data_IF_011894937447
#
_entry.id   IF_011894937447
#
_cell.length_a   1.000
_cell.length_b   1.000
_cell.length_c   1.000
_cell.angle_alpha   90.00
_cell.angle_beta   90.00
_cell.angle_gamma   90.00
#
_symmetry.space_group_name_H-M   'P 1'
#
loop_
_entity.id
_entity.type
_entity.pdbx_description
1 polymer ?
#
# COMPACT_ATOMS: atom_id res chain seq x y z
N UNK A 1 -39.75 -6.50 25.69
CA UNK A 1 -40.67 -5.65 25.05
C UNK A 1 -40.88 -4.56 25.00
N UNK A 2 -40.10 -3.27 26.04
CA UNK A 2 -40.08 -2.45 26.24
C UNK A 2 -38.80 -1.54 25.30
N UNK A 3 -38.04 -2.39 25.20
CA UNK A 3 -36.07 -1.99 24.34
C UNK A 3 -36.90 -2.57 22.94
N UNK A 4 -37.43 -3.48 22.88
CA UNK A 4 -38.15 -3.66 21.42
C UNK A 4 -39.00 -2.44 20.89
N UNK A 5 -39.83 -2.29 21.30
CA UNK A 5 -40.56 -1.09 21.11
C UNK A 5 -40.20 0.08 21.01
N UNK A 6 -38.92 0.46 21.74
CA UNK A 6 -38.02 1.77 21.45
C UNK A 6 -37.49 1.65 20.53
N UNK A 7 -36.96 0.32 19.92
CA UNK A 7 -36.03 0.60 18.91
C UNK A 7 -36.61 0.78 17.84
N UNK A 8 -37.88 -0.09 17.63
CA UNK A 8 -38.62 -0.04 16.62
C UNK A 8 -39.70 1.73 16.42
N UNK A 9 -39.74 2.48 17.29
CA UNK A 9 -40.01 3.86 17.27
C UNK A 9 -39.00 4.47 16.75
N UNK A 10 -37.93 4.17 17.95
CA UNK A 10 -36.16 4.72 16.94
C UNK A 10 -36.00 5.32 15.11
N UNK A 11 -36.63 3.47 14.90
CA UNK A 11 -36.51 3.47 13.34
C UNK A 11 -37.63 3.93 12.77
N UNK A 12 -38.60 3.77 13.21
CA UNK A 12 -40.20 4.30 12.39
C UNK A 12 -40.19 5.99 12.18
N UNK A 13 -39.66 6.17 13.45
CA UNK A 13 -39.89 7.69 13.54
C UNK A 13 -38.74 8.77 13.90
N UNK A 14 -37.72 8.15 13.60
CA UNK A 14 -36.57 9.04 13.94
C UNK A 14 -36.04 9.97 15.29
N UNK A 15 -36.70 8.76 16.49
CA UNK A 15 -36.82 9.36 17.64
C UNK A 15 -35.62 8.61 18.22
N UNK A 16 -35.28 9.68 19.57
CA UNK A 16 -34.06 9.19 20.57
C UNK A 16 -34.71 9.26 22.19
N UNK A 17 -34.02 7.84 22.45
CA UNK A 17 -34.73 7.95 23.79
C UNK A 17 -33.53 8.56 24.77
N UNK A 18 -34.04 9.49 25.63
CA UNK A 18 -33.21 10.14 26.50
C UNK A 18 -32.95 9.49 27.79
N UNK A 19 -34.14 8.31 28.15
CA UNK A 19 -33.61 7.22 29.41
C UNK A 19 -34.32 6.23 29.33
N UNK A 20 -34.36 5.30 30.25
CA UNK A 20 -34.83 4.37 30.20
C UNK A 20 -34.04 3.64 32.09
N UNK A 21 -35.32 3.59 32.68
CA UNK A 21 -34.79 2.79 34.08
C UNK A 21 -35.73 1.51 34.39
N UNK A 22 -35.19 0.92 35.06
CA UNK A 22 -35.49 -0.21 35.55
C UNK A 22 -35.24 -0.40 37.16
N UNK A 23 -36.93 -0.32 37.65
CA UNK A 23 -36.74 0.26 39.03
C UNK A 23 -36.74 -1.87 40.25
N UNK A 24 -35.64 -1.92 40.44
CA UNK A 24 -35.63 -3.39 40.71
C UNK A 24 -36.49 -3.35 42.83
N UNK A 25 -37.89 -3.55 42.40
CA UNK A 25 -38.80 -3.37 43.51
C UNK A 25 -38.43 -4.79 44.58
N UNK A 26 -38.20 -5.82 44.86
CA UNK A 26 -37.97 -7.16 45.09
C UNK A 26 -36.44 -6.63 46.10
N UNK A 27 -35.56 -5.97 45.72
CA UNK A 27 -34.69 -5.71 46.53
C UNK A 27 -34.96 -4.35 47.52
N UNK A 28 -36.03 -4.33 47.26
CA UNK A 28 -36.19 -3.18 48.25
C UNK A 28 -37.19 -3.87 49.62
N UNK A 29 -36.77 -3.97 51.10
CA UNK A 29 -36.68 -4.37 52.11
C UNK A 29 -38.30 -3.63 52.74
N UNK A 30 -39.54 -4.68 52.36
CA UNK A 30 -40.33 -4.15 53.05
C UNK A 30 -40.93 -2.67 52.79
N UNK A 31 -40.74 -1.75 51.80
CA UNK A 31 -40.74 -0.19 51.56
C UNK A 31 -39.91 0.26 52.62
N UNK A 32 -39.14 0.22 53.43
CA UNK A 32 -38.06 0.94 53.86
C UNK A 32 -37.15 1.61 53.23
N UNK A 33 -36.99 1.15 52.30
CA UNK A 33 -35.58 1.45 51.10
C UNK A 33 -36.12 1.64 50.03
N UNK A 34 -35.93 2.77 49.10
CA UNK A 34 -35.51 3.14 47.90
C UNK A 34 -35.07 1.50 47.20
N UNK A 35 -36.05 0.79 46.25
CA UNK A 35 -35.31 -0.20 45.63
C UNK A 35 -34.67 0.46 44.50
N UNK A 36 -33.47 -0.39 44.00
CA UNK A 36 -32.19 0.06 43.23
C UNK A 36 -32.77 0.25 41.75
N UNK A 37 -32.56 2.08 41.16
CA UNK A 37 -32.39 1.78 39.97
C UNK A 37 -31.70 1.90 38.86
N UNK A 38 -31.74 1.36 38.21
CA UNK A 38 -30.89 0.88 37.07
C UNK A 38 -31.00 1.71 35.83
N UNK A 39 -29.98 2.14 35.06
CA UNK A 39 -29.63 3.04 33.73
C UNK A 39 -30.10 1.67 33.35
N UNK A 40 -30.49 1.54 32.14
CA UNK A 40 -30.67 0.42 30.70
C UNK A 40 -30.33 1.10 29.68
N UNK A 41 -30.44 2.74 29.70
CA UNK A 41 -29.77 3.31 28.04
C UNK A 41 -28.44 2.70 27.87
N UNK A 42 -27.61 2.12 28.34
CA UNK A 42 -26.51 1.58 27.65
C UNK A 42 -26.76 0.44 27.11
N UNK A 43 -27.91 -0.36 27.22
CA UNK A 43 -28.30 -1.44 26.34
C UNK A 43 -28.85 -0.71 25.03
N UNK A 44 -29.32 0.48 24.75
CA UNK A 44 -29.67 1.14 23.33
C UNK A 44 -28.79 1.24 22.45
N UNK A 45 -27.97 2.04 23.43
CA UNK A 45 -26.59 2.31 22.71
C UNK A 45 -25.92 0.97 22.15
N UNK A 46 -25.34 0.19 22.86
CA UNK A 46 -25.24 -1.57 22.41
C UNK A 46 -25.83 -1.93 21.47
N UNK A 47 -27.37 -1.66 21.12
CA UNK A 47 -28.09 -1.95 20.11
C UNK A 47 -28.11 -1.68 18.78
N UNK A 48 -27.44 0.06 19.33
CA UNK A 48 -27.51 1.17 17.82
C UNK A 48 -26.05 0.66 16.78
N UNK A 49 -25.37 0.44 18.01
CA UNK A 49 -23.91 0.09 17.56
C UNK A 49 -23.64 -1.05 17.17
N UNK A 50 -24.19 -2.18 17.91
CA UNK A 50 -24.35 -3.63 17.08
C UNK A 50 -25.02 -3.28 14.93
N UNK A 51 -26.35 -2.84 15.34
CA UNK A 51 -26.90 -2.31 14.16
C UNK A 51 -26.00 -1.80 13.22
N UNK A 52 -25.08 -0.52 13.42
CA UNK A 52 -24.26 0.26 12.79
C UNK A 52 -22.88 -0.50 11.89
N UNK A 53 -22.51 -1.23 12.88
CA UNK A 53 -21.44 -2.35 12.64
C UNK A 53 -21.85 -3.55 12.10
N UNK A 54 -22.82 -4.34 11.96
CA UNK A 54 -23.73 -4.97 10.77
C UNK A 54 -23.79 -4.78 9.54
N UNK A 55 -24.46 -3.32 9.36
CA UNK A 55 -24.63 -2.80 8.50
C UNK A 55 -23.38 -2.44 7.43
N UNK A 56 -22.51 -1.97 8.12
CA UNK A 56 -20.72 -2.17 7.97
C UNK A 56 -20.38 -3.37 7.33
N UNK A 57 -20.78 -4.61 8.11
CA UNK A 57 -19.80 -5.56 7.77
C UNK A 57 -20.25 -6.61 6.67
N UNK A 58 -21.89 -6.19 6.36
CA UNK A 58 -23.05 -7.18 5.51
C UNK A 58 -22.73 -5.67 4.08
N UNK A 59 -23.11 -4.90 4.25
CA UNK A 59 -23.61 -3.97 2.73
C UNK A 59 -22.01 -2.97 3.08
N UNK A 60 -20.87 -2.64 3.60
CA UNK A 60 -20.16 -1.72 3.23
C UNK A 60 -20.18 -0.21 3.71
N UNK A 61 -21.24 0.17 4.12
CA UNK A 61 -22.49 1.05 4.93
C UNK A 61 -21.40 1.38 5.64
N UNK A 62 -20.84 2.72 6.00
CA UNK A 62 -20.23 3.56 7.16
C UNK A 62 -21.18 4.61 7.67
N UNK A 63 -22.44 4.97 6.95
CA UNK A 63 -22.91 5.90 7.58
C UNK A 63 -23.18 6.15 9.10
N UNK A 64 -23.84 4.99 9.23
CA UNK A 64 -24.75 4.83 10.80
C UNK A 64 -23.45 4.68 11.62
N UNK A 65 -22.07 4.27 11.40
CA UNK A 65 -21.08 3.88 12.49
C UNK A 65 -20.56 5.34 12.80
N UNK A 66 -20.58 6.39 11.47
CA UNK A 66 -20.15 7.81 11.77
C UNK A 66 -20.76 8.68 12.37
N UNK A 67 -21.89 8.83 12.22
CA UNK A 67 -23.12 8.94 12.69
C UNK A 67 -22.86 9.20 14.70
N UNK A 68 -22.97 7.51 14.95
CA UNK A 68 -22.75 7.05 15.82
C UNK A 68 -21.46 7.71 17.16
N UNK A 69 -20.39 7.24 15.86
CA UNK A 69 -19.06 7.95 16.70
C UNK A 69 -18.63 9.50 16.92
N UNK A 70 -19.37 9.97 15.99
CA UNK A 70 -19.30 11.45 16.01
C UNK A 70 -20.19 11.99 17.12
N UNK A 71 -21.74 11.42 17.49
CA UNK A 71 -22.64 11.60 18.50
C UNK A 71 -21.52 11.54 20.00
N UNK A 72 -20.85 10.60 20.30
CA UNK A 72 -20.40 10.08 21.45
C UNK A 72 -19.18 10.82 21.49
N UNK A 73 -17.72 10.55 20.53
CA UNK A 73 -16.35 11.31 20.26
C UNK A 73 -16.98 12.65 20.52
N UNK A 74 -17.68 13.46 20.06
CA UNK A 74 -17.45 15.40 19.96
C UNK A 74 -17.58 15.84 21.49
N UNK A 75 -18.93 15.52 21.93
CA UNK A 75 -18.81 16.00 23.25
C UNK A 75 -17.77 15.98 24.34
N UNK A 76 -16.97 14.69 24.03
CA UNK A 76 -15.81 14.00 25.28
C UNK A 76 -14.43 15.30 24.43
N UNK A 77 -14.29 15.36 23.06
CA UNK A 77 -12.96 15.84 22.38
C UNK A 77 -13.11 17.44 22.38
N UNK A 78 -14.78 17.94 22.94
CA UNK A 78 -14.53 19.51 23.26
C UNK A 78 -14.89 19.61 24.85
N UNK A 79 -15.15 18.53 25.70
CA UNK A 79 -15.01 18.96 27.08
C UNK A 79 -13.20 18.69 27.13
N UNK A 80 -12.43 18.11 26.78
CA UNK A 80 -11.11 17.98 27.35
C UNK A 80 -10.08 18.68 26.15
N UNK A 81 -10.76 19.58 25.12
CA UNK A 81 -9.86 20.09 24.64
C UNK A 81 -9.18 19.07 23.41
N UNK A 82 -9.69 18.01 22.82
CA UNK A 82 -8.98 17.01 22.43
C UNK A 82 -7.73 16.30 23.14
N UNK A 83 -7.76 15.82 24.57
CA UNK A 83 -6.95 15.25 24.85
C UNK A 83 -7.09 13.69 25.15
N UNK A 84 -8.37 13.70 24.96
CA UNK A 84 -9.02 11.88 24.98
C UNK A 84 -8.36 11.63 24.04
N UNK A 85 -7.76 10.46 24.00
CA UNK A 85 -7.17 9.68 23.26
C UNK A 85 -7.94 8.58 22.37
N UNK A 86 -8.77 7.53 23.70
CA UNK A 86 -9.50 6.85 23.08
C UNK A 86 -10.66 6.99 22.43
N UNK A 87 -11.12 8.78 22.73
CA UNK A 87 -11.98 9.17 21.38
C UNK A 87 -11.98 9.84 20.05
N UNK A 88 -10.38 10.16 20.07
CA UNK A 88 -9.78 10.26 18.95
C UNK A 88 -9.35 9.32 18.41
N UNK A 89 -9.10 8.50 18.90
CA UNK A 89 -8.62 6.62 18.10
C UNK A 89 -10.25 6.04 17.93
N UNK A 90 -10.63 6.28 17.88
CA UNK A 90 -12.53 6.03 17.90
C UNK A 90 -12.92 6.95 16.68
N UNK A 91 -12.80 7.98 16.41
CA UNK A 91 -13.32 8.86 15.45
C UNK A 91 -12.39 8.70 14.44
N UNK A 92 -10.80 8.51 14.43
CA UNK A 92 -10.03 8.18 12.89
C UNK A 92 -10.41 7.05 12.84
N UNK A 93 -10.40 5.90 13.60
CA UNK A 93 -10.80 4.51 12.77
C UNK A 93 -12.02 4.57 11.77
N UNK A 94 -13.26 5.31 12.21
CA UNK A 94 -14.52 5.49 11.89
C UNK A 94 -14.52 6.08 10.20
N UNK A 95 -13.26 7.45 10.27
CA UNK A 95 -13.50 8.20 9.06
C UNK A 95 -12.45 7.20 8.54
N UNK A 96 -11.25 6.33 8.62
CA UNK A 96 -10.42 5.60 7.88
C UNK A 96 -11.48 4.39 7.35
N UNK A 97 -12.14 3.78 7.83
CA UNK A 97 -13.08 2.75 7.71
C UNK A 97 -13.60 3.22 6.04
N UNK A 98 -14.14 4.68 6.79
CA UNK A 98 -15.38 5.29 5.57
C UNK A 98 -14.61 5.93 4.48
N UNK A 99 -13.27 6.28 4.55
CA UNK A 99 -12.96 6.92 3.31
C UNK A 99 -11.76 5.33 1.93
N UNK A 100 -11.90 4.37 3.14
CA UNK A 100 -11.57 3.11 2.27
C UNK A 100 -12.74 2.62 1.72
N UNK A 101 -14.16 2.57 2.42
CA UNK A 101 -15.24 1.96 1.62
C UNK A 101 -15.63 3.10 0.56
N UNK A 102 -15.26 4.22 0.77
CA UNK A 102 -15.24 5.40 -0.73
C UNK A 102 -14.45 4.67 -1.77
N UNK A 103 -13.02 4.46 -1.10
CA UNK A 103 -12.11 4.04 -2.23
C UNK A 103 -12.84 2.70 -3.33
N UNK A 104 -13.46 1.48 -2.46
CA UNK A 104 -13.70 0.66 -2.83
C UNK A 104 -15.33 0.98 -3.66
N UNK A 105 -16.30 1.64 -3.22
CA UNK A 105 -17.18 2.00 -3.78
C UNK A 105 -16.87 2.78 -5.17
N UNK A 106 -15.81 3.51 -5.33
CA UNK A 106 -15.94 4.72 -6.27
C UNK A 106 -14.59 3.96 -7.21
N UNK A 107 -14.13 2.90 -7.04
CA UNK A 107 -13.06 2.40 -7.65
C UNK A 107 -11.93 3.08 -7.86
N UNK A 108 -11.25 3.83 -6.80
CA UNK A 108 -9.95 4.18 -6.63
C UNK A 108 -8.53 3.07 -6.67
N UNK A 109 -8.32 2.73 -7.60
CA UNK A 109 -7.73 1.52 -7.67
C UNK A 109 -6.19 1.72 -7.08
N UNK A 110 -5.40 2.83 -7.66
CA UNK A 110 -3.92 3.49 -6.79
C UNK A 110 -3.92 3.48 -5.42
N UNK A 111 -5.39 4.30 -4.63
CA UNK A 111 -5.55 4.01 -3.75
C UNK A 111 -5.36 3.09 -2.75
N UNK A 112 -6.22 2.05 -3.09
CA UNK A 112 -6.30 0.29 -2.98
C UNK A 112 -5.04 -0.24 -2.84
N UNK A 113 -4.18 -0.08 -4.31
CA UNK A 113 -2.70 -0.69 -3.80
C UNK A 113 -1.80 0.28 -3.57
N UNK A 114 -2.08 1.07 -3.34
CA UNK A 114 -0.74 1.56 -2.48
C UNK A 114 -1.08 1.89 -0.92
N UNK A 115 -2.33 0.93 -0.45
CA UNK A 115 -2.49 0.79 1.08
C UNK A 115 -2.98 2.03 1.62
N UNK A 116 -3.19 3.58 1.00
CA UNK A 116 -3.09 4.43 1.15
C UNK A 116 -4.53 4.47 2.71
N UNK A 117 -5.75 4.11 2.44
CA UNK A 117 -6.22 3.78 3.31
C UNK A 117 -6.37 2.71 4.65
N UNK A 118 -5.86 1.89 3.60
CA UNK A 118 -5.99 0.28 4.97
C UNK A 118 -4.61 0.68 5.35
N UNK A 119 -3.74 1.25 5.46
CA UNK A 119 -2.41 1.24 5.99
C UNK A 119 -3.21 2.11 7.50
N UNK A 120 -3.77 3.51 7.27
CA UNK A 120 -4.70 3.70 8.38
C UNK A 120 -5.21 3.25 9.40
N UNK A 121 -6.09 2.39 8.30
CA UNK A 121 -7.48 1.22 8.80
C UNK A 121 -6.54 0.62 10.38
N UNK A 122 -5.35 -0.03 9.76
CA UNK A 122 -4.50 -0.91 10.42
C UNK A 122 -4.17 -0.55 11.83
N UNK A 123 -3.80 1.05 11.14
CA UNK A 123 -3.05 1.55 12.18
C UNK A 123 -4.26 2.10 13.66
N UNK A 124 -4.69 2.58 13.09
CA UNK A 124 -5.99 3.20 13.91
C UNK A 124 -6.65 1.52 14.87
N UNK A 125 -6.71 0.59 14.16
CA UNK A 125 -7.13 -1.02 14.72
C UNK A 125 -6.14 -1.45 15.83
N UNK A 126 -4.79 -0.70 15.62
CA UNK A 126 -4.12 -1.27 17.06
C UNK A 126 -3.79 -0.02 18.26
N UNK A 127 -4.45 0.97 17.57
CA UNK A 127 -4.44 2.20 18.93
C UNK A 127 -5.70 2.19 19.54
N UNK A 128 -6.81 1.53 18.88
CA UNK A 128 -8.04 1.05 19.67
C UNK A 128 -7.94 -0.54 20.40
N UNK A 129 -7.06 -0.51 21.58
CA UNK A 129 -6.76 -1.50 22.06
C UNK A 129 -8.21 -2.24 22.58
N UNK A 130 -8.63 -1.54 23.50
CA UNK A 130 -10.47 -1.42 23.49
C UNK A 130 -10.87 -0.67 24.04
N UNK A 131 -12.49 -0.51 23.57
CA UNK A 131 -13.22 0.77 23.72
C UNK A 131 -13.32 0.86 24.51
N UNK A 132 -14.28 2.56 24.98
CA UNK A 132 -14.68 2.85 26.20
C UNK A 132 -16.72 2.20 25.88
N UNK A 133 -17.16 1.41 25.15
CA UNK A 133 -17.84 0.57 25.41
C UNK A 133 -17.67 -0.62 25.26
N UNK A 134 -17.37 -1.91 26.14
CA UNK A 134 -16.59 -3.12 26.11
C UNK A 134 -17.16 -3.81 25.43
N UNK A 135 -18.70 -3.60 25.22
CA UNK A 135 -19.47 -4.68 24.83
C UNK A 135 -19.50 -4.78 23.18
N UNK A 136 -19.09 -3.74 22.74
CA UNK A 136 -18.38 -3.32 21.39
C UNK A 136 -16.95 -3.94 20.99
N UNK A 137 -16.28 -4.05 21.84
CA UNK A 137 -14.86 -5.26 21.70
C UNK A 137 -15.12 -6.64 20.46
N UNK A 138 -15.89 -6.74 20.36
CA UNK A 138 -16.44 -8.30 19.21
C UNK A 138 -16.75 -7.94 18.43
N UNK A 139 -17.10 -6.43 17.77
CA UNK A 139 -17.57 -6.11 17.04
C UNK A 139 -16.01 -5.30 16.13
N UNK A 140 -15.51 -4.86 17.26
CA UNK A 140 -14.05 -4.57 16.38
C UNK A 140 -12.90 -5.33 16.24
N UNK A 141 -13.29 -6.70 16.53
CA UNK A 141 -13.08 -7.83 16.59
C UNK A 141 -12.81 -8.37 14.84
N UNK A 142 -14.54 -8.69 14.69
CA UNK A 142 -14.33 -8.64 13.47
C UNK A 142 -14.27 -7.53 12.43
N UNK A 143 -14.51 -6.08 12.39
CA UNK A 143 -13.63 -5.25 11.76
C UNK A 143 -12.30 -5.48 11.22
N UNK A 144 -11.45 -5.92 12.64
CA UNK A 144 -9.97 -6.50 12.49
C UNK A 144 -9.93 -7.90 11.57
N UNK A 145 -10.71 -8.85 11.82
CA UNK A 145 -10.83 -9.89 11.11
C UNK A 145 -11.20 -9.35 9.45
N UNK A 146 -11.43 -8.47 8.76
CA UNK A 146 -11.71 -7.98 7.38
C UNK A 146 -10.93 -7.75 6.89
N UNK A 147 -10.09 -7.02 7.75
CA UNK A 147 -8.73 -6.18 7.06
C UNK A 147 -7.31 -7.19 7.61
N UNK A 148 -7.57 -7.94 7.90
CA UNK A 148 -6.21 -8.87 8.31
C UNK A 148 -6.05 -9.68 6.59
N UNK A 149 -6.59 -9.63 5.68
CA UNK A 149 -6.13 -10.11 4.49
C UNK A 149 -5.42 -9.47 3.54
N UNK A 150 -5.64 -7.73 3.94
CA UNK A 150 -5.13 -7.07 3.21
C UNK A 150 -3.59 -7.04 3.75
N UNK A 151 -2.50 -6.47 2.75
CA UNK A 151 -1.62 -6.19 3.26
C UNK A 151 -1.01 -4.69 3.69
N UNK A 152 -0.14 -4.62 4.01
CA UNK A 152 0.74 -3.29 4.19
C UNK A 152 1.27 -2.75 2.75
N UNK A 153 2.08 -1.45 2.48
CA UNK A 153 2.90 -0.99 2.09
C UNK A 153 3.49 0.07 2.19
N UNK A 154 4.40 0.78 1.96
CA UNK A 154 5.18 2.02 1.89
C UNK A 154 4.53 3.03 0.70
N UNK A 155 4.35 4.71 1.47
CA UNK A 155 3.82 5.21 -0.14
C UNK A 155 5.03 5.03 -1.22
N UNK A 156 5.47 4.10 -1.29
CA UNK A 156 6.42 4.10 -2.58
C UNK A 156 6.61 2.55 -3.05
N UNK A 157 5.47 1.57 -2.33
CA UNK A 157 4.95 0.52 -2.84
C UNK A 157 3.65 -0.01 -3.51
N UNK A 158 3.51 -0.66 -4.05
CA UNK A 158 2.48 -1.49 -4.52
C UNK A 158 2.31 -2.70 -4.20
N UNK A 159 0.85 -3.17 -3.44
CA UNK A 159 0.68 -4.24 -2.85
C UNK A 159 -0.31 -4.65 -3.45
N UNK A 160 -0.25 -5.47 -4.34
CA UNK A 160 -1.75 -5.63 -5.84
C UNK A 160 -2.48 -6.67 -5.08
N UNK A 161 -1.93 -7.51 -4.25
CA UNK A 161 -2.95 -8.42 -3.43
C UNK A 161 -4.04 -7.83 -2.72
N UNK A 162 -3.75 -6.19 -2.45
CA UNK A 162 -5.08 -5.40 -2.24
C UNK A 162 -5.77 -4.96 -3.43
N UNK A 163 -6.12 -5.07 -4.60
CA UNK A 163 -6.81 -5.02 -5.39
C UNK A 163 -7.85 -6.53 -5.49
N UNK A 164 -7.11 -7.55 -5.20
CA UNK A 164 -8.06 -9.07 -5.24
C UNK A 164 -8.68 -8.65 -3.93
N UNK A 165 -8.24 -8.35 -2.81
CA UNK A 165 -8.90 -8.24 -1.58
C UNK A 165 -9.97 -7.52 -1.56
N UNK A 166 -10.12 -6.29 -2.58
CA UNK A 166 -10.72 -5.13 -2.76
C UNK A 166 -12.05 -5.52 -3.23
N UNK A 167 -11.54 -6.26 -4.17
CA UNK A 167 -12.68 -6.71 -5.31
C UNK A 167 -13.34 -8.13 -4.72
N UNK A 168 -12.36 -9.12 -3.55
CA UNK A 168 -13.51 -10.05 -3.03
C UNK A 168 -14.36 -9.14 -1.93
N UNK A 169 -13.64 -8.17 -0.85
CA UNK A 169 -14.53 -7.46 -0.26
C UNK A 169 -15.82 -7.19 -0.72
N UNK A 170 -15.60 -6.59 -2.06
CA UNK A 170 -16.86 -5.73 -3.05
C UNK A 170 -18.27 -6.84 -3.65
N UNK A 171 -17.30 -7.76 -3.48
CA UNK A 171 -18.32 -9.19 -4.17
C UNK A 171 -19.42 -9.21 -2.41
N UNK A 172 -18.65 -9.82 -1.46
CA UNK A 172 -19.40 -10.02 -0.64
C UNK A 172 -20.33 -8.93 -0.04
N UNK A 173 -20.18 -7.87 0.06
CA UNK A 173 -20.76 -6.69 0.41
C UNK A 173 -21.61 -6.21 -0.86
N UNK A 174 -22.10 -7.01 -1.66
CA UNK A 174 -22.88 -6.74 -2.32
C UNK A 174 -22.82 -5.90 -3.60
N UNK A 175 -21.89 -5.36 -4.13
CA UNK A 175 -21.24 -4.51 -4.51
C UNK A 175 -20.43 -4.76 -5.87
N UNK A 176 -21.07 -5.59 -6.67
CA UNK A 176 -21.12 -6.48 -7.98
C UNK A 176 -20.22 -6.01 -8.72
N UNK A 177 -20.63 -4.87 -9.35
CA UNK A 177 -20.06 -3.60 -10.74
C UNK A 177 -18.42 -3.09 -10.35
N UNK A 178 -17.97 -3.08 -8.80
CA UNK A 178 -17.49 -2.48 -8.44
C UNK A 178 -16.26 -3.37 -7.85
N UNK A 179 -16.63 -4.51 -7.43
CA UNK A 179 -15.82 -6.17 -7.77
C UNK A 179 -15.50 -6.09 -8.97
N UNK A 180 -16.27 -6.21 -10.25
CA UNK A 180 -15.80 -7.04 -11.34
C UNK A 180 -14.94 -5.68 -11.70
N UNK A 181 -14.93 -4.38 -11.85
CA UNK A 181 -14.27 -3.52 -12.68
C UNK A 181 -12.81 -3.44 -11.43
N UNK A 182 -12.99 -3.47 -9.90
CA UNK A 182 -11.44 -3.43 -9.38
C UNK A 182 -10.67 -4.85 -9.97
N UNK A 183 -11.51 -6.03 -10.21
CA UNK A 183 -11.12 -7.49 -10.42
C UNK A 183 -9.86 -7.23 -11.80
N UNK A 184 -10.81 -6.33 -12.99
CA UNK A 184 -10.42 -6.11 -14.19
C UNK A 184 -8.78 -5.23 -14.40
N UNK A 185 -9.29 -4.57 -13.68
CA UNK A 185 -8.17 -2.67 -13.69
C UNK A 185 -7.09 -3.85 -13.02
N UNK A 186 -6.96 -4.39 -11.31
CA UNK A 186 -6.05 -5.10 -10.96
C UNK A 186 -5.39 -6.28 -11.79
N UNK A 187 -5.59 -6.90 -12.35
CA UNK A 187 -5.50 -7.89 -13.47
C UNK A 187 -4.22 -7.38 -14.73
N UNK A 188 -4.56 -5.92 -15.00
CA UNK A 188 -4.23 -5.25 -15.48
C UNK A 188 -2.37 -4.58 -15.16
N UNK A 189 -2.86 -3.99 -13.63
CA UNK A 189 -2.32 -3.51 -12.80
C UNK A 189 -0.51 -4.61 -12.89
N UNK A 190 -1.05 -5.85 -12.63
CA UNK A 190 -0.39 -6.97 -11.95
C UNK A 190 0.62 -7.31 -13.35
N UNK A 191 -0.15 -6.74 -14.56
CA UNK A 191 0.85 -7.16 -15.69
C UNK A 191 1.78 -5.92 -15.67
N UNK A 192 1.28 -4.04 -15.67
CA UNK A 192 1.96 -2.99 -15.64
C UNK A 192 3.43 -3.38 -14.85
N UNK A 193 2.95 -3.74 -13.24
CA UNK A 193 4.23 -3.75 -12.37
C UNK A 193 5.40 -4.76 -13.04
N UNK A 194 4.40 -6.03 -13.18
CA UNK A 194 5.85 -7.09 -13.65
C UNK A 194 6.35 -6.96 -15.27
N UNK A 195 5.53 -6.16 -15.72
CA UNK A 195 6.67 -5.54 -16.93
C UNK A 195 7.36 -4.17 -16.88
N UNK A 196 7.25 -3.44 -15.78
CA UNK A 196 7.93 -2.35 -15.32
C UNK A 196 7.58 -0.86 -15.76
N UNK A 197 6.09 -1.13 -16.29
CA UNK A 197 5.33 -0.01 -16.70
C UNK A 197 4.41 0.49 -15.10
N UNK A 198 4.11 2.12 -15.25
CA UNK A 198 4.18 2.66 -14.50
C UNK A 198 2.24 2.82 -14.50
N UNK A 199 1.71 2.05 -12.96
CA UNK A 199 0.71 2.18 -12.78
C UNK A 199 -0.75 3.34 -13.00
N UNK A 200 -0.04 4.73 -13.34
CA UNK A 200 -0.73 5.84 -13.41
C UNK A 200 -0.42 5.78 -14.84
N UNK A 201 0.08 5.56 -15.54
CA UNK A 201 0.74 5.61 -17.13
C UNK A 201 -1.01 5.36 -17.96
N UNK A 202 -1.80 6.10 -18.13
CA UNK A 202 -2.94 5.66 -19.14
C UNK A 202 -2.62 4.65 -20.23
N UNK A 203 -1.78 5.18 -20.91
CA UNK A 203 -1.40 4.95 -22.16
C UNK A 203 -0.96 3.56 -22.56
N UNK A 204 0.33 3.50 -21.60
CA UNK A 204 0.87 2.20 -21.22
C UNK A 204 0.06 1.54 -20.63
N UNK A 205 -1.24 1.44 -19.98
CA UNK A 205 -2.09 0.47 -19.45
C UNK A 205 -3.10 0.39 -20.43
N UNK A 206 -3.36 0.96 -21.89
CA UNK A 206 -4.14 0.69 -22.32
C UNK A 206 -3.53 -0.58 -23.47
N UNK A 207 -2.04 -0.39 -23.25
CA UNK A 207 -1.38 -1.01 -24.57
C UNK A 207 -1.77 -2.25 -24.01
N UNK A 208 -1.62 -2.65 -22.20
CA UNK A 208 -1.72 -3.83 -21.78
C UNK A 208 -3.31 -4.51 -22.01
N UNK A 209 -4.17 -3.57 -21.94
CA UNK A 209 -5.28 -4.47 -22.15
C UNK A 209 -5.45 -4.49 -23.82
N UNK A 210 -5.30 -3.66 -24.62
CA UNK A 210 -5.04 -3.97 -26.18
C UNK A 210 -4.59 -5.50 -26.58
N UNK A 211 -3.43 -5.67 -25.93
CA UNK A 211 -2.70 -6.83 -25.62
C UNK A 211 -3.28 -8.23 -25.64
N UNK A 212 -4.27 -8.20 -24.27
CA UNK A 212 -5.34 -9.11 -24.40
C UNK A 212 -6.45 -9.29 -25.48
N UNK A 213 -6.55 -8.44 -26.18
CA UNK A 213 -7.81 -8.54 -27.21
C UNK A 213 -6.67 -8.58 -28.48
N UNK A 214 -5.11 -8.62 -28.79
CA UNK A 214 -5.25 -9.31 -29.95
C UNK A 214 -4.59 -10.63 -29.67
N UNK A 215 -4.19 -11.68 -28.48
CA UNK A 215 -3.79 -12.55 -28.20
C UNK A 215 -5.72 -13.09 -27.85
N UNK A 216 -6.14 -12.65 -27.59
CA UNK A 216 -8.11 -12.79 -28.16
C UNK A 216 -8.32 -13.78 -29.31
N UNK A 217 -7.55 -12.61 -29.84
CA UNK A 217 -8.46 -12.21 -31.71
C UNK A 217 -7.40 -12.89 -32.32
N UNK A 218 -6.10 -13.81 -31.88
CA UNK A 218 -4.94 -14.74 -32.46
C UNK A 218 -4.63 -13.85 -33.55
N UNK A 219 -4.41 -12.60 -33.23
CA UNK A 219 -3.33 -11.66 -34.40
C UNK A 219 -1.80 -11.43 -33.54
N UNK A 220 -1.25 -12.22 -32.99
CA UNK A 220 -0.26 -12.13 -32.47
C UNK A 220 0.81 -12.65 -33.04
N UNK A 221 0.63 -13.08 -34.24
CA UNK A 221 1.45 -13.87 -35.22
C UNK A 221 1.40 -12.40 -36.76
N UNK A 222 1.09 -11.63 -36.71
CA UNK A 222 0.78 -10.15 -37.47
C UNK A 222 0.50 -8.95 -36.88
N UNK A 223 1.67 -8.31 -36.38
CA UNK A 223 1.72 -6.90 -36.05
C UNK A 223 0.86 -6.07 -36.93
N UNK A 224 0.54 -6.20 -38.09
CA UNK A 224 0.20 -4.84 -38.94
C UNK A 224 -1.40 -5.01 -38.50
N UNK A 225 -2.00 -5.86 -37.68
CA UNK A 225 -3.41 -6.27 -37.12
C UNK A 225 -3.50 -5.37 -35.63
N UNK A 226 -2.26 -5.13 -35.43
CA UNK A 226 -2.43 -4.79 -33.55
C UNK A 226 -3.16 -3.37 -33.81
N UNK A 227 -3.54 -3.08 -32.79
CA UNK A 227 -4.73 -2.01 -32.38
C UNK A 227 -4.20 -1.51 -31.20
N UNK A 228 -3.03 -0.54 -31.14
CA UNK A 228 -2.44 -0.36 -29.97
C UNK A 228 -2.88 1.57 -30.15
N UNK A 229 -2.85 1.99 -28.73
CA UNK A 229 -3.07 3.29 -28.09
C UNK A 229 -2.49 4.18 -29.64
N UNK A 230 -2.91 5.55 -29.75
CA UNK A 230 -2.05 6.35 -31.20
C UNK A 230 -0.92 7.02 -30.03
N UNK A 231 -0.11 6.77 -30.89
CA UNK A 231 1.38 7.05 -29.95
C UNK A 231 1.77 9.20 -30.72
N UNK A 232 2.45 9.69 -30.03
CA UNK A 232 2.59 11.48 -30.63
C UNK A 232 3.33 11.13 -31.07
N UNK A 233 4.89 10.55 -30.57
CA UNK A 233 5.75 10.69 -31.52
C UNK A 233 6.28 8.91 -32.09
N UNK A 234 7.25 8.62 -32.83
CA UNK A 234 7.97 7.29 -33.50
C UNK A 234 8.10 6.35 -32.53
N UNK A 235 8.87 7.15 -31.32
CA UNK A 235 9.65 6.68 -30.35
C UNK A 235 8.57 6.30 -29.19
N UNK A 236 7.35 6.54 -29.29
CA UNK A 236 6.22 5.85 -28.39
C UNK A 236 5.55 4.87 -28.86
N UNK A 237 5.43 5.25 -30.22
CA UNK A 237 4.92 3.91 -31.21
C UNK A 237 5.81 2.95 -31.00
N UNK A 238 7.14 2.80 -30.77
CA UNK A 238 8.38 1.93 -30.82
C UNK A 238 7.81 0.66 -29.51
N UNK A 239 7.81 2.24 -28.54
CA UNK A 239 7.72 1.38 -27.06
C UNK A 239 6.22 1.07 -26.84
N UNK A 240 5.37 1.40 -26.89
CA UNK A 240 4.09 0.57 -27.09
C UNK A 240 4.12 -0.89 -27.65
N UNK A 241 4.73 -0.68 -28.91
CA UNK A 241 5.24 -2.01 -29.57
C UNK A 241 5.86 -2.85 -28.96
N UNK A 242 6.67 -2.60 -28.31
CA UNK A 242 7.85 -3.37 -27.34
C UNK A 242 7.34 -3.75 -26.23
N UNK A 243 6.43 -2.98 -25.76
CA UNK A 243 5.42 -3.63 -24.33
C UNK A 243 4.94 -4.78 -24.97
N UNK A 244 4.05 -4.44 -25.89
CA UNK A 244 3.13 -5.90 -26.42
C UNK A 244 3.88 -6.99 -26.85
N UNK A 245 5.00 -6.99 -27.33
CA UNK A 245 5.86 -8.09 -27.84
C UNK A 245 6.12 -8.77 -26.61
N UNK A 246 6.64 -7.87 -25.29
CA UNK A 246 7.28 -8.60 -24.29
C UNK A 246 6.43 -9.16 -23.14
N UNK A 247 5.00 -8.40 -23.33
CA UNK A 247 3.65 -9.47 -22.90
C UNK A 247 3.10 -10.35 -23.04
N UNK A 248 3.15 -10.80 -24.65
CA UNK A 248 2.97 -12.11 -25.58
C UNK A 248 3.94 -12.70 -25.46
N UNK A 249 5.13 -12.39 -25.12
CA UNK A 249 5.99 -13.63 -24.58
C UNK A 249 5.88 -14.13 -23.04
N UNK A 250 5.60 -13.28 -22.56
CA UNK A 250 5.03 -13.56 -20.95
C UNK A 250 4.99 -14.98 -20.40
N UNK A 251 5.15 -15.54 -19.60
CA UNK A 251 4.95 -16.77 -19.15
C UNK A 251 3.87 -16.83 -18.35
N UNK A 252 3.68 -15.46 -17.35
CA UNK A 252 2.16 -15.83 -16.60
C UNK A 252 1.19 -14.99 -17.64
N UNK A 253 1.12 -14.31 -18.79
CA UNK A 253 0.32 -14.56 -19.39
C UNK A 253 -0.08 -15.40 -20.71
N UNK A 254 1.04 -15.82 -20.71
CA UNK A 254 0.93 -17.26 -21.42
C UNK A 254 0.01 -18.53 -20.81
N UNK A 255 -0.32 -18.46 -19.70
CA UNK A 255 -0.73 -19.77 -18.74
C UNK A 255 -2.32 -20.05 -19.07
N UNK A 256 -2.51 -21.44 -19.28
CA UNK A 256 -3.41 -21.60 -19.94
C UNK A 256 -4.81 -21.65 -19.22
N UNK A 257 -5.79 -20.21 -20.21
CA UNK A 257 -6.81 -20.08 -20.00
C UNK A 257 -7.03 -18.41 -18.63
N UNK A 258 -5.52 -17.47 -19.20
CA UNK A 258 -5.74 -16.43 -18.46
C UNK A 258 -6.31 -15.76 -18.93
N UNK A 259 -6.03 -15.52 -20.79
CA UNK A 259 -6.64 -14.59 -21.48
C UNK A 259 -7.97 -14.52 -21.78
N UNK A 260 -8.10 -16.51 -21.80
CA UNK A 260 -9.78 -16.07 -21.96
C UNK A 260 -10.21 -16.21 -21.01
N UNK A 261 -9.93 -16.10 -19.39
CA UNK A 261 -10.94 -15.84 -18.34
C UNK A 261 -10.82 -14.20 -18.21
N UNK A 262 -9.65 -13.67 -18.93
CA UNK A 262 -9.66 -12.02 -18.73
C UNK A 262 -10.58 -11.75 -19.54
N UNK A 263 -10.80 -12.17 -20.99
CA UNK A 263 -11.90 -12.09 -21.95
C UNK A 263 -13.54 -11.87 -21.11
N UNK A 264 -13.47 -13.30 -20.65
CA UNK A 264 -15.02 -13.09 -20.12
C UNK A 264 -15.18 -12.40 -18.86
N UNK A 265 -14.25 -11.83 -18.08
CA UNK A 265 -14.46 -11.16 -17.04
C UNK A 265 -14.66 -9.54 -17.74
N UNK A 266 -13.95 -8.99 -18.92
CA UNK A 266 -14.26 -7.79 -19.39
C UNK A 266 -15.88 -8.22 -20.06
N UNK A 267 -16.28 -8.91 -20.63
CA UNK A 267 -17.54 -9.24 -21.03
C UNK A 267 -18.75 -8.87 -20.00
N UNK A 268 -17.91 -9.93 -18.55
CA UNK A 268 -19.08 -10.01 -17.10
C UNK A 268 -19.38 -8.48 -16.56
N UNK A 269 -18.29 -7.94 -16.86
CA UNK A 269 -18.04 -5.90 -16.28
C UNK A 269 -18.65 -5.49 -17.17
N UNK A 270 -18.86 -4.96 -18.30
CA UNK A 270 -19.53 -4.90 -19.75
C UNK A 270 -20.85 -5.08 -19.33
N UNK A 271 -21.62 -6.42 -19.11
CA UNK A 271 -22.76 -6.39 -19.06
C UNK A 271 -23.36 -5.70 -17.84
N UNK A 272 -22.64 -5.85 -17.01
CA UNK A 272 -23.21 -4.47 -15.31
C UNK A 272 -23.32 -3.13 -16.13
N UNK A 273 -21.99 -2.83 -16.87
CA UNK A 273 -21.80 -1.24 -17.20
C UNK A 273 -22.70 -0.39 -18.37
N UNK A 274 -23.27 -1.84 -19.04
CA UNK A 274 -24.21 -1.43 -20.22
C UNK A 274 -25.56 -1.84 -19.63
N UNK A 275 -25.90 -2.21 -18.05
CA UNK A 275 -27.06 -2.50 -17.67
C UNK A 275 -28.09 -3.45 -18.44
N UNK A 276 -27.32 -4.67 -18.96
CA UNK A 276 -27.93 -5.69 -19.64
C UNK A 276 -28.43 -4.97 -21.24
N UNK A 277 -28.14 -4.02 -21.79
CA UNK A 277 -28.90 -3.22 -23.04
C UNK A 277 -28.12 -3.48 -23.95
N UNK A 278 -28.03 -5.23 -24.15
CA UNK A 278 -27.19 -6.11 -25.16
C UNK A 278 -27.88 -6.90 -25.69
N UNK A 279 -27.59 -7.95 -26.81
CA UNK A 279 -28.02 -8.95 -27.25
C UNK A 279 -27.57 -10.21 -26.26
N UNK A 280 -28.68 -11.02 -25.44
CA UNK A 280 -28.17 -12.15 -24.62
C UNK A 280 -27.45 -11.52 -23.62
N UNK A 281 -28.41 -11.00 -22.72
CA UNK A 281 -27.74 -10.33 -21.17
C UNK A 281 -27.84 -11.64 -20.39
N UNK A 282 -26.82 -11.54 -19.46
CA UNK A 282 -26.67 -12.61 -18.21
C UNK A 282 -27.49 -12.11 -17.40
N UNK A 283 -28.32 -13.21 -16.99
CA UNK A 283 -29.16 -13.27 -15.69
C UNK A 283 -28.52 -12.97 -14.57
N UNK A 284 -29.67 -12.53 -13.42
CA UNK A 284 -28.39 -11.88 -11.68
C UNK A 284 -27.85 -12.80 -11.67
N UNK A 285 -28.33 -14.44 -11.57
CA UNK A 285 -27.25 -15.76 -10.79
C UNK A 285 -26.24 -15.92 -11.93
N UNK A 286 -26.55 -16.29 -12.98
CA UNK A 286 -25.13 -16.08 -13.40
C UNK A 286 -23.78 -15.22 -13.64
N UNK A 287 -24.06 -13.84 -13.82
CA UNK A 287 -23.26 -12.70 -13.46
C UNK A 287 -22.40 -13.10 -11.75
N UNK A 288 -23.24 -13.20 -10.40
CA UNK A 288 -22.78 -13.30 -9.68
C UNK A 288 -21.99 -14.79 -9.39
N UNK A 289 -22.07 -16.26 -9.91
CA UNK A 289 -21.54 -17.39 -10.22
C UNK A 289 -20.14 -16.83 -11.10
N UNK A 290 -20.20 -16.31 -12.31
CA UNK A 290 -19.15 -15.90 -13.08
C UNK A 290 -18.03 -14.81 -12.46
N UNK A 291 -18.75 -14.07 -11.85
CA UNK A 291 -17.90 -12.77 -11.41
C UNK A 291 -17.24 -13.92 -9.64
N UNK A 292 -17.49 -14.79 -9.14
CA UNK A 292 -16.72 -15.33 -8.00
C UNK A 292 -16.01 -16.34 -8.18
N UNK A 293 -16.28 -17.08 -9.85
CA UNK A 293 -15.24 -18.01 -10.51
C UNK A 293 -13.84 -17.23 -10.94
N UNK A 294 -14.02 -15.72 -11.14
CA UNK A 294 -13.09 -15.06 -11.53
C UNK A 294 -12.34 -14.47 -10.42
N UNK A 295 -12.89 -14.17 -9.21
CA UNK A 295 -12.44 -13.89 -7.88
C UNK A 295 -11.53 -15.38 -7.33
N UNK A 296 -11.59 -16.18 -8.12
CA UNK A 296 -10.95 -17.52 -7.03
C UNK A 296 -9.99 -17.47 -8.43
N UNK A 297 -10.08 -17.64 -9.00
CA UNK A 297 -8.96 -18.10 -10.44
C UNK A 297 -7.82 -17.09 -10.62
N UNK A 298 -8.05 -15.36 -10.85
CA UNK A 298 -7.13 -14.23 -10.82
C UNK A 298 -6.16 -14.45 -9.63
N UNK A 299 -6.39 -14.23 -8.28
CA UNK A 299 -5.77 -14.95 -7.03
C UNK A 299 -4.93 -15.65 -7.24
N UNK A 300 -5.11 -17.12 -7.33
CA UNK A 300 -4.58 -18.11 -7.68
C UNK A 300 -3.40 -17.84 -8.53
N UNK A 301 -4.39 -17.85 -9.93
CA UNK A 301 -2.92 -17.68 -11.02
C UNK A 301 -1.75 -16.83 -11.27
N UNK A 302 -2.14 -15.67 -10.47
CA UNK A 302 -1.41 -14.54 -10.45
C UNK A 302 -0.75 -14.00 -9.20
N UNK A 303 -1.14 -14.64 -8.10
CA UNK A 303 -0.02 -14.55 -7.12
C UNK A 303 0.48 -15.91 -6.45
N UNK A 304 0.42 -16.66 -6.94
CA UNK A 304 0.79 -18.58 -6.77
C UNK A 304 2.96 -18.41 -7.14
N UNK A 305 2.55 -16.78 -8.45
CA UNK A 305 4.06 -16.60 -8.41
C UNK A 305 4.45 -15.40 -8.22
N UNK A 306 3.91 -15.09 -6.74
CA UNK A 306 4.15 -13.70 -6.28
C UNK A 306 5.33 -13.32 -5.31
N UNK A 307 5.95 -14.36 -5.23
CA UNK A 307 7.14 -14.42 -4.45
C UNK A 307 8.10 -13.49 -4.66
N UNK A 308 8.21 -13.47 -6.27
CA UNK A 308 9.07 -12.47 -7.00
C UNK A 308 8.87 -10.91 -7.37
N UNK A 309 7.15 -10.68 -7.04
CA UNK A 309 6.79 -9.46 -6.99
C UNK A 309 6.42 -8.50 -6.10
N UNK A 310 6.82 -8.70 -5.03
CA UNK A 310 7.51 -7.90 -4.36
C UNK A 310 8.29 -6.25 -4.82
N UNK A 311 7.58 -5.30 -4.86
CA UNK A 311 7.96 -4.17 -5.69
C UNK A 311 9.78 -3.97 -5.85
N UNK A 312 10.55 -3.73 -7.21
CA UNK A 312 11.87 -3.54 -6.47
C UNK A 312 12.57 -2.82 -5.66
N UNK A 313 13.02 -3.10 -4.75
CA UNK A 313 13.10 -2.28 -2.88
C UNK A 313 13.83 -1.02 -3.83
N UNK A 314 13.35 0.57 -3.25
CA UNK A 314 14.12 1.82 -3.15
C UNK A 314 15.50 1.67 -3.18
N UNK A 315 16.17 1.69 -4.36
CA UNK A 315 17.25 1.57 -4.39
C UNK A 315 18.02 2.87 -3.83
N UNK A 316 18.61 2.69 -2.90
CA UNK A 316 19.68 4.21 -2.26
C UNK A 316 21.46 4.06 -2.42
N UNK A 317 21.73 5.02 -3.16
CA UNK A 317 23.38 5.22 -3.23
C UNK A 317 24.14 6.25 -1.90
N UNK A 318 24.17 5.81 -0.74
CA UNK A 318 24.98 6.99 0.37
C UNK A 318 26.08 7.26 -0.31
N UNK A 319 26.92 8.38 -0.73
CA UNK A 319 27.39 8.92 -0.98
C UNK A 319 28.35 9.27 0.37
N UNK A 320 29.10 8.42 1.28
CA UNK A 320 30.32 8.86 2.07
C UNK A 320 31.50 8.97 1.71
N UNK A 321 31.64 10.06 0.78
CA UNK A 321 33.17 10.75 0.33
C UNK A 321 33.62 11.94 0.80
N UNK A 322 34.77 12.41 0.44
CA UNK A 322 34.99 13.95 0.75
C UNK A 322 34.40 14.51 -0.35
N UNK A 323 33.81 13.74 -1.60
CA UNK A 323 33.57 14.71 -2.46
C UNK A 323 31.84 14.42 -2.97
N UNK A 324 31.51 15.43 -2.59
CA UNK A 324 29.81 15.17 -2.58
C UNK A 324 29.25 15.35 -4.19
N UNK A 325 28.31 14.43 -4.40
CA UNK A 325 27.50 14.59 -5.62
C UNK A 325 27.27 15.76 -6.61
N UNK A 326 27.27 16.83 -6.08
CA UNK A 326 26.79 18.11 -6.76
C UNK A 326 28.31 18.32 -7.58
N UNK A 327 28.83 18.16 -7.20
CA UNK A 327 30.60 18.28 -7.81
C UNK A 327 30.96 17.16 -8.76
N UNK A 328 30.18 16.16 -8.94
CA UNK A 328 30.27 14.84 -9.39
C UNK A 328 29.86 15.43 -10.96
N UNK A 329 30.89 14.94 -12.35
CA UNK A 329 30.61 14.85 -13.80
C UNK A 329 29.25 13.94 -14.37
N UNK A 330 29.44 13.96 -15.70
CA UNK A 330 28.07 13.45 -16.47
C UNK A 330 27.96 11.86 -16.06
N UNK A 331 29.31 11.51 -16.26
CA UNK A 331 29.56 10.15 -16.55
C UNK A 331 29.75 9.37 -15.23
N UNK A 332 29.60 9.92 -13.68
CA UNK A 332 29.62 9.45 -12.44
C UNK A 332 28.55 9.82 -12.43
N UNK A 333 27.44 10.68 -12.36
CA UNK A 333 26.12 10.63 -11.69
C UNK A 333 25.34 9.56 -12.99
N UNK A 334 25.35 9.20 -14.21
CA UNK A 334 24.73 8.27 -14.76
C UNK A 334 25.52 7.18 -14.36
N UNK A 335 26.67 6.44 -14.04
CA UNK A 335 26.99 5.65 -13.45
C UNK A 335 26.19 5.24 -11.94
N UNK A 336 26.02 6.29 -11.22
CA UNK A 336 25.56 6.27 -9.98
C UNK A 336 24.02 6.09 -9.89
N UNK A 337 22.99 6.37 -11.10
CA UNK A 337 22.38 5.76 -10.99
C UNK A 337 21.62 4.45 -10.82
N UNK A 338 22.48 3.72 -11.20
CA UNK A 338 22.66 2.06 -11.38
C UNK A 338 21.87 1.24 -9.82
N UNK A 339 22.25 2.48 -8.92
CA UNK A 339 22.50 2.41 -7.41
C UNK A 339 21.22 3.30 -6.61
N UNK A 340 20.41 4.01 -7.34
CA UNK A 340 19.26 4.86 -6.61
C UNK A 340 19.60 5.92 -6.34
N UNK A 341 18.85 6.45 -5.37
CA UNK A 341 18.89 8.17 -5.21
C UNK A 341 19.98 8.34 -4.34
N UNK A 342 21.07 9.39 -5.22
CA UNK A 342 22.22 9.83 -4.33
C UNK A 342 22.17 10.61 -3.18
N UNK A 343 22.36 10.29 -2.21
CA UNK A 343 22.50 11.27 -0.95
C UNK A 343 23.28 11.24 -0.52
N UNK A 344 24.00 12.35 -0.03
CA UNK A 344 25.51 12.55 0.35
C UNK A 344 25.46 12.96 1.62
N UNK A 345 26.63 12.04 2.57
CA UNK A 345 26.45 11.79 4.00
C UNK A 345 28.25 12.45 3.97
N UNK A 346 28.57 13.43 4.78
CA UNK A 346 30.18 13.98 4.80
C UNK A 346 30.92 13.04 5.56
N UNK A 347 32.31 12.84 5.05
CA UNK A 347 32.97 11.87 5.32
C UNK A 347 33.92 12.23 6.67
N UNK A 348 33.68 11.51 7.51
CA UNK A 348 34.48 11.71 9.24
C UNK A 348 35.56 12.84 9.19
N UNK A 349 36.21 13.99 9.60
CA UNK A 349 37.34 13.97 10.06
C UNK A 349 37.91 13.32 11.08
N UNK A 350 38.75 12.04 10.59
CA UNK A 350 39.53 11.25 11.19
C UNK A 350 40.51 11.53 11.92
N UNK A 351 40.80 11.46 13.28
CA UNK A 351 41.48 12.09 13.95
C UNK A 351 43.31 11.17 14.08
N UNK A 352 44.33 11.80 13.59
CA UNK A 352 45.05 11.39 12.65
C UNK A 352 46.26 10.59 14.62
N UNK A 353 45.69 11.30 15.80
CA UNK A 353 46.07 10.88 16.75
C UNK A 353 45.63 9.74 17.21
N UNK A 354 44.19 9.59 17.22
CA UNK A 354 43.75 8.70 16.99
C UNK A 354 43.68 7.10 17.40
N UNK A 355 43.71 6.24 17.97
CA UNK A 355 43.82 4.77 17.98
C UNK A 355 42.36 4.20 17.57
N UNK A 356 42.78 2.25 17.57
CA UNK A 356 42.23 1.78 16.87
C UNK A 356 40.87 1.69 17.87
N UNK A 357 40.77 1.85 18.69
CA UNK A 357 39.44 1.67 19.55
C UNK A 357 38.52 3.23 19.36
N UNK A 358 38.75 4.41 19.19
CA UNK A 358 38.61 5.38 18.35
C UNK A 358 37.97 5.31 16.84
N UNK A 359 38.67 4.46 15.92
CA UNK A 359 38.67 4.29 14.77
C UNK A 359 37.20 3.85 14.48
N UNK A 360 37.31 2.40 15.72
CA UNK A 360 35.82 1.21 15.99
C UNK A 360 35.10 2.01 16.23
N UNK A 361 34.62 3.17 16.98
CA UNK A 361 33.55 3.52 17.80
C UNK A 361 33.07 5.09 16.70
N UNK A 362 33.81 5.38 15.96
CA UNK A 362 33.68 5.75 15.13
C UNK A 362 32.72 5.27 14.17
N UNK A 363 33.16 4.36 13.45
CA UNK A 363 32.67 3.47 12.49
C UNK A 363 31.21 2.81 12.70
N UNK A 364 31.12 2.67 13.99
CA UNK A 364 29.79 1.97 14.40
C UNK A 364 28.64 3.01 14.59
N UNK A 365 28.75 4.48 15.04
CA UNK A 365 28.66 5.70 15.06
C UNK A 365 27.56 6.08 13.53
N UNK A 366 28.40 5.66 12.61
CA UNK A 366 28.82 6.20 10.82
C UNK A 366 27.67 4.93 10.92
N UNK A 367 27.80 3.13 10.78
CA UNK A 367 26.71 1.97 10.47
C UNK A 367 25.46 2.60 11.56
N UNK A 368 25.26 3.18 12.27
CA UNK A 368 24.12 3.28 13.04
C UNK A 368 23.36 4.56 12.57
N UNK A 369 23.79 5.48 11.43
CA UNK A 369 23.62 6.99 10.98
C UNK A 369 22.89 6.12 9.44
N UNK A 370 23.88 4.97 8.74
CA UNK A 370 23.45 3.98 7.58
C UNK A 370 22.30 3.51 7.87
N UNK A 371 22.68 2.90 9.06
CA UNK A 371 21.10 2.13 9.55
C UNK A 371 20.06 2.60 9.55
N UNK A 372 19.50 4.14 10.12
CA UNK A 372 18.63 4.73 10.68
C UNK A 372 18.16 5.20 8.89
N UNK A 373 18.89 5.72 8.41
CA UNK A 373 18.72 6.24 7.00
C UNK A 373 17.71 4.87 6.21
N UNK A 374 18.36 3.78 6.20
CA UNK A 374 17.75 2.38 5.33
C UNK A 374 16.69 2.50 5.61
N UNK A 375 16.62 2.24 7.31
CA UNK A 375 15.33 2.06 7.72
C UNK A 375 14.30 3.24 8.04
N UNK A 376 14.01 4.32 7.89
CA UNK A 376 13.19 5.53 7.62
C UNK A 376 12.66 5.30 6.37
N UNK A 377 13.40 5.34 5.56
CA UNK A 377 13.34 5.34 4.30
C UNK A 377 13.26 4.04 3.52
N UNK A 378 13.01 2.75 4.07
CA UNK A 378 12.82 1.18 3.45
C UNK A 378 13.38 1.04 2.30
N UNK A 379 14.62 1.75 2.42
CA UNK A 379 15.44 1.89 0.69
C UNK A 379 16.36 0.66 1.13
N UNK A 380 16.91 -0.35 0.04
CA UNK A 380 17.87 -0.87 0.23
C UNK A 380 18.88 -0.14 -0.28
N UNK A 381 20.52 -0.01 0.62
CA UNK A 381 21.52 0.72 0.47
C UNK A 381 22.52 0.23 -0.26
N UNK A 382 23.25 1.25 -0.74
CA UNK A 382 24.73 1.08 -1.40
C UNK A 382 25.29 2.22 -0.74
N UNK A 383 26.75 2.15 -0.68
CA UNK A 383 27.52 3.16 0.16
C UNK A 383 28.63 3.20 -0.67
N UNK A 384 28.56 4.56 -1.18
CA UNK A 384 30.12 4.68 -1.97
C UNK A 384 30.88 5.05 -1.39
N UNK A 385 32.11 4.67 -0.51
CA UNK A 385 32.79 4.86 0.50
C UNK A 385 34.06 4.83 -0.15
N UNK A 386 35.04 6.31 0.47
CA UNK A 386 36.14 6.92 -0.15
C UNK A 386 36.68 7.83 1.20
N UNK A 387 37.95 7.39 1.41
CA UNK A 387 38.72 8.16 2.18
C UNK A 387 39.81 7.39 3.23
N UNK A 388 40.02 7.85 4.58
CA UNK A 388 41.08 8.03 5.42
C UNK A 388 40.61 5.86 5.09
N UNK A 389 41.93 5.23 5.12
CA UNK A 389 41.95 3.75 5.42
C UNK A 389 41.76 3.36 5.85
N UNK A 390 41.71 3.39 7.80
CA UNK A 390 41.60 2.65 8.79
C UNK A 390 39.94 2.56 9.05
N UNK A 391 39.04 4.11 8.72
CA UNK A 391 38.04 4.22 8.83
C UNK A 391 37.34 3.42 7.98
N UNK A 392 37.87 3.78 6.85
CA UNK A 392 37.11 2.71 5.65
C UNK A 392 37.10 0.96 5.29
N UNK A 393 38.45 0.66 5.86
CA UNK A 393 38.42 -0.88 6.34
C UNK A 393 37.28 -1.48 7.25
N UNK A 394 37.64 -0.21 8.11
CA UNK A 394 36.55 -0.80 9.59
C UNK A 394 34.94 -0.99 8.82
N UNK A 395 34.83 0.18 7.97
CA UNK A 395 33.16 -0.31 8.24
C UNK A 395 32.60 -0.33 7.05
N UNK A 396 33.53 -0.90 6.19
CA UNK A 396 33.30 -1.96 4.86
C UNK A 396 32.98 -3.09 6.06
N UNK A 397 33.71 -3.45 6.57
CA UNK A 397 33.70 -5.18 7.55
C UNK A 397 32.07 -4.99 8.74
N UNK A 398 32.03 -3.88 8.97
CA UNK A 398 30.87 -3.29 9.63
C UNK A 398 29.18 -3.51 9.13
N UNK A 399 29.53 -2.69 7.88
CA UNK A 399 28.33 -3.25 6.73
C UNK A 399 28.16 -3.97 6.09
N UNK A 400 29.31 -4.94 6.02
CA UNK A 400 29.06 -6.31 5.41
C UNK A 400 28.61 -7.25 6.16
N UNK A 401 29.01 -7.50 7.80
CA UNK A 401 28.01 -8.01 8.42
C UNK A 401 26.57 -7.92 8.74
N UNK A 402 25.92 -6.83 8.51
CA UNK A 402 24.61 -6.23 8.20
C UNK A 402 23.61 -6.52 6.79
N UNK A 403 24.84 -6.82 5.68
CA UNK A 403 24.33 -7.21 4.71
C UNK A 403 24.46 -5.98 3.76
N UNK A 404 24.60 -4.91 3.69
CA UNK A 404 25.16 -3.68 3.01
C UNK A 404 26.45 -3.39 1.55
N UNK A 405 25.68 -3.12 0.69
CA UNK A 405 26.78 -3.11 -0.48
C UNK A 405 27.63 -2.41 -0.23
N UNK A 406 29.37 -2.46 -0.74
CA UNK A 406 30.11 -1.36 -0.48
C UNK A 406 30.56 -0.96 -1.78
N UNK A 407 30.72 0.48 -2.67
CA UNK A 407 31.56 0.57 -4.05
C UNK A 407 32.66 1.59 -3.56
N UNK A 408 33.06 1.85 -4.40
CA UNK A 408 34.50 2.98 -4.45
C UNK A 408 34.55 3.42 -5.93
N UNK A 409 34.65 4.49 -6.23
CA UNK A 409 34.64 4.96 -7.67
C UNK A 409 36.20 4.85 -8.03
N UNK A 410 36.46 4.46 -9.16
CA UNK A 410 37.87 4.40 -9.62
C UNK A 410 38.51 5.16 -11.15
N UNK A 411 39.47 6.12 -11.00
CA UNK A 411 39.56 7.03 -11.59
C UNK A 411 41.02 6.92 -12.57
N UNK A 412 41.31 7.56 -13.22
CA UNK A 412 42.38 7.80 -13.91
C UNK A 412 43.30 9.14 -13.65
N UNK A 413 44.29 9.04 -13.43
CA UNK A 413 44.69 10.12 -12.49
C UNK A 413 46.05 11.02 -13.74
N UNK A 414 45.23 12.21 -14.22
CA UNK A 414 45.99 13.04 -15.05
C UNK A 414 47.18 13.88 -14.02
N UNK A 415 48.65 14.13 -14.31
CA UNK A 415 49.31 15.07 -13.66
C UNK A 415 49.95 16.28 -14.85
N UNK A 416 49.47 17.58 -14.35
CA UNK A 416 50.69 18.31 -15.31
C UNK A 416 50.78 18.93 -14.61
N UNK A 417 52.73 19.17 -14.92
CA UNK A 417 53.69 20.28 -14.23
C UNK A 417 52.70 21.54 -14.41
N UNK A 418 52.63 22.44 -13.11
CA UNK A 418 52.63 24.15 -13.50
C UNK A 418 53.77 24.87 -13.23
N UNK A 419 55.26 24.17 -13.33
CA UNK A 419 56.31 24.85 -13.04
C UNK A 419 56.49 25.11 -11.60
N UNK A 420 57.73 25.61 -10.89
CA UNK A 420 57.63 26.13 -9.56
C UNK A 420 57.54 24.81 -8.18
N UNK A 421 57.45 23.70 -8.84
CA UNK A 421 57.52 22.81 -8.00
C UNK A 421 55.91 22.34 -7.23
N UNK A 422 54.80 23.10 -8.22
CA UNK A 422 53.37 22.77 -8.53
C UNK A 422 53.01 21.66 -9.32
N UNK A 423 52.36 20.86 -9.24
CA UNK A 423 51.19 19.84 -10.11
C UNK A 423 50.05 19.94 -9.30
N UNK A 424 49.51 20.66 -11.00
CA UNK A 424 47.81 19.68 -10.63
C UNK A 424 47.60 18.33 -11.28
N UNK A 425 46.75 17.81 -10.43
CA UNK A 425 46.50 16.31 -10.20
C UNK A 425 44.66 16.67 -11.03
N UNK A 426 44.65 15.73 -11.69
CA UNK A 426 43.21 15.27 -12.35
C UNK A 426 42.65 14.43 -12.27
N UNK A 427 41.55 14.02 -11.61
CA UNK A 427 41.42 12.43 -11.44
C UNK A 427 40.05 12.70 -12.42
N UNK A 428 39.55 11.99 -13.49
CA UNK A 428 38.37 11.43 -14.21
C UNK A 428 37.95 9.95 -13.99
N UNK A 429 36.58 10.29 -13.35
CA UNK A 429 36.03 8.90 -13.18
C UNK A 429 35.78 7.88 -14.39
N UNK A 430 35.71 6.80 -14.08
CA UNK A 430 36.10 5.45 -15.11
C UNK A 430 34.70 4.60 -14.81
N UNK A 431 34.76 4.11 -13.40
CA UNK A 431 33.50 3.22 -12.92
C UNK A 431 33.23 2.80 -11.43
N UNK A 432 32.57 2.50 -11.00
CA UNK A 432 32.49 2.25 -9.25
C UNK A 432 33.19 0.55 -9.58
N UNK A 433 33.45 0.30 -8.39
CA UNK A 433 33.63 -0.82 -8.22
C UNK A 433 33.34 -1.84 -6.58
N UNK A 434 32.58 -3.04 -6.63
CA UNK A 434 32.66 -3.43 -5.37
C UNK A 434 33.89 -3.43 -4.34
N UNK A 435 33.86 -3.40 -2.93
CA UNK A 435 34.73 -3.75 -2.05
C UNK A 435 34.56 -5.33 -1.89
N UNK A 436 36.06 -6.03 -2.14
CA UNK A 436 35.76 -7.34 -2.77
C UNK A 436 34.53 -8.27 -2.21
N UNK A 437 34.33 -9.10 -3.15
CA UNK A 437 33.17 -10.20 -2.60
C UNK A 437 34.42 -11.34 -2.73
N UNK A 438 34.42 -12.44 -1.41
CA UNK A 438 35.03 -13.32 -1.51
C UNK A 438 34.24 -14.38 -0.72
#
# INVERSE_FOLDING_TARGET
>A
MMLVLSNYAKFLRGVTVKSITYGNYEISEKGTKPGLIVDLLPLTTLQDWTFAAADYLKNGNTEKLEELATDKTTPILKATRGADESAKAMKNLVQHLKNATEDFQTCRGLNIVRSTNINRIKSSLKEVEETMIEPFNPILEKIRNVFKPFGQATDTEINIKNGFEAAKWCYANGLFQQSATILLENVVTFFCIKHGIDIDDEIRRDVVNKTFNIRTKKFDDDESKWVLPKAKTDEQHQQNLEIARNLLKDEVFNQEGLVSAFSRLKELRNDFNHSGMRQNPSNASNLKTRLKQSLDFFPKTLLANSKEYTAKPHLMLINLTNHPSSLWDKAQLQAAAQYGECVDMPFPAVDPDGDEEYVDRLTDEYLQKIMEIANNEQSEVTVHLMGEMSFTVSLVEKLRNVDISCILSTSTRQSKDLGNGQKEITFNFVRFRKYGER
#
